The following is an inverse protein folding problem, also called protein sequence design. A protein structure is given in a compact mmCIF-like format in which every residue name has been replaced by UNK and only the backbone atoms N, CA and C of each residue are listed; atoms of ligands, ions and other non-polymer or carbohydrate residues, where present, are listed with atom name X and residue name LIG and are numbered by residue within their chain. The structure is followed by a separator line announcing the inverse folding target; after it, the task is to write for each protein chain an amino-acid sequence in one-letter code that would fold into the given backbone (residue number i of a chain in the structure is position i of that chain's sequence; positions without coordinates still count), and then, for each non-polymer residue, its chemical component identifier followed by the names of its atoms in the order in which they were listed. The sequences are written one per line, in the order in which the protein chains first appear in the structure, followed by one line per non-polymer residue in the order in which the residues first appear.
data_IF_539065564076
#
_entry.id   IF_539065564076
#
_cell.length_a   1.000
_cell.length_b   1.000
_cell.length_c   1.000
_cell.angle_alpha   90.00
_cell.angle_beta   90.00
_cell.angle_gamma   90.00
#
_symmetry.space_group_name_H-M   'P 1'
#
loop_
_entity.id
_entity.type
_entity.pdbx_description
1 polymer ?
#
# COMPACT_ATOMS: atom_id res chain seq x y z
N UNK A 1 -26.64 2.62 -2.32
CA UNK A 1 -26.21 1.32 -1.76
C UNK A 1 -25.23 2.12 -0.43
N UNK A 2 -25.10 2.67 0.53
CA UNK A 2 -24.11 3.09 1.62
C UNK A 2 -23.22 2.16 1.89
N UNK A 3 -21.96 1.83 1.57
CA UNK A 3 -20.65 1.62 2.16
C UNK A 3 -20.21 1.65 3.48
N UNK A 4 -21.16 2.30 4.28
CA UNK A 4 -20.19 2.95 5.54
C UNK A 4 -20.63 2.05 6.82
N UNK A 5 -20.99 0.52 6.70
CA UNK A 5 -21.93 -0.08 7.88
C UNK A 5 -20.59 -1.36 7.87
N UNK A 6 -19.44 -2.17 8.02
CA UNK A 6 -19.27 -2.58 8.24
C UNK A 6 -19.09 -2.60 9.92
N UNK A 7 -20.30 -2.79 10.54
CA UNK A 7 -20.32 -2.45 12.11
C UNK A 7 -19.06 -3.59 12.77
N UNK A 8 -18.01 -2.98 13.32
CA UNK A 8 -17.03 -3.20 14.16
C UNK A 8 -17.96 -3.72 15.27
N UNK A 9 -18.46 -4.72 15.27
CA UNK A 9 -19.33 -5.18 16.55
C UNK A 9 -18.23 -6.09 16.74
N UNK A 10 -17.82 -6.34 18.04
CA UNK A 10 -17.04 -7.59 18.52
C UNK A 10 -17.86 -8.44 18.32
N UNK A 11 -17.19 -9.75 18.30
CA UNK A 11 -18.38 -10.85 18.22
C UNK A 11 -17.58 -11.74 19.53
N UNK A 12 -18.40 -11.83 20.55
CA UNK A 12 -18.28 -12.70 21.62
C UNK A 12 -17.44 -11.67 22.55
N UNK A 13 -16.89 -10.80 22.55
CA UNK A 13 -15.87 -9.72 23.38
C UNK A 13 -14.61 -10.23 22.70
N UNK A 14 -14.59 -10.19 21.69
CA UNK A 14 -13.18 -10.46 20.41
C UNK A 14 -13.34 -9.16 19.50
N UNK A 15 -12.39 -8.20 19.81
CA UNK A 15 -12.55 -7.33 18.32
C UNK A 15 -12.45 -8.16 17.13
N UNK A 16 -13.31 -7.51 16.53
CA UNK A 16 -13.34 -8.59 14.55
C UNK A 16 -12.13 -8.36 14.34
N UNK A 17 -11.97 -8.99 13.36
CA UNK A 17 -10.77 -8.80 12.49
C UNK A 17 -10.68 -7.64 10.83
N UNK A 18 -11.99 -7.29 10.90
CA UNK A 18 -12.56 -5.72 10.61
C UNK A 18 -11.64 -4.53 11.20
N UNK A 19 -12.08 -4.60 12.53
CA UNK A 19 -11.11 -4.36 13.44
C UNK A 19 -9.70 -3.85 13.69
N UNK A 20 -9.30 -5.05 13.86
CA UNK A 20 -7.95 -5.37 13.83
C UNK A 20 -7.36 -5.03 13.07
N UNK A 21 -7.90 -5.26 11.40
CA UNK A 21 -7.62 -4.33 10.11
C UNK A 21 -7.05 -3.02 9.49
N UNK A 22 -8.36 -2.26 10.49
CA UNK A 22 -8.27 -1.01 10.37
C UNK A 22 -7.34 -0.16 11.27
N UNK A 23 -7.28 -1.26 12.74
CA UNK A 23 -6.57 -0.72 13.58
C UNK A 23 -5.07 -0.50 13.21
N UNK A 24 -4.56 -1.56 12.50
CA UNK A 24 -3.19 -1.94 11.96
C UNK A 24 -2.86 -0.92 10.75
N UNK A 25 -3.96 -0.83 10.13
CA UNK A 25 -3.57 0.18 8.66
C UNK A 25 -3.58 1.62 9.26
N UNK A 26 -4.31 1.96 10.37
CA UNK A 26 -4.45 3.33 10.70
C UNK A 26 -5.33 4.16 9.79
N UNK A 27 -4.25 5.49 9.21
CA UNK A 27 -4.95 6.16 8.12
C UNK A 27 -5.12 5.29 6.50
N UNK A 28 -3.99 4.27 6.60
CA UNK A 28 -4.46 4.01 5.22
C UNK A 28 -5.67 2.87 5.09
N UNK A 29 -6.47 2.88 6.26
CA UNK A 29 -7.47 1.81 6.29
C UNK A 29 -8.50 2.62 5.79
N UNK A 30 -8.19 3.67 5.51
CA UNK A 30 -9.17 5.19 4.31
C UNK A 30 -9.04 4.74 2.92
N UNK A 31 -10.17 4.21 2.76
CA UNK A 31 -9.69 3.94 0.63
C UNK A 31 -9.78 5.67 0.26
N UNK A 32 -8.32 5.10 -0.72
CA UNK A 32 -8.33 6.09 -1.61
C UNK A 32 -8.99 6.42 -2.81
N UNK A 33 -9.27 7.99 -2.91
CA UNK A 33 -10.23 7.66 -4.26
C UNK A 33 -9.74 7.54 -5.57
N UNK A 34 -10.00 7.89 -6.87
CA UNK A 34 -10.27 7.29 -7.97
C UNK A 34 -8.91 8.18 -8.66
N UNK A 35 -9.39 9.73 -8.04
CA UNK A 35 -8.15 10.79 -8.91
C UNK A 35 -6.62 10.17 -7.87
N UNK A 36 -7.32 10.59 -6.66
CA UNK A 36 -5.78 9.92 -5.85
C UNK A 36 -5.38 8.73 -5.84
N UNK A 37 -5.42 8.04 -6.27
CA UNK A 37 -5.07 6.54 -7.04
C UNK A 37 -4.08 6.85 -8.48
N UNK A 38 -4.98 7.80 -9.22
CA UNK A 38 -4.19 7.66 -10.59
C UNK A 38 -2.83 8.31 -10.66
N UNK A 39 -3.06 9.70 -9.54
CA UNK A 39 -1.43 10.58 -9.02
C UNK A 39 -0.29 9.53 -8.27
N UNK A 40 -1.19 8.95 -7.28
CA UNK A 40 0.11 8.43 -6.32
C UNK A 40 0.96 7.45 -7.14
N UNK A 41 -0.39 6.98 -7.99
CA UNK A 41 0.57 6.11 -9.60
C UNK A 41 1.89 6.51 -10.40
N UNK A 42 1.36 7.40 -11.35
CA UNK A 42 2.00 8.68 -11.60
C UNK A 42 3.41 8.93 -10.56
N UNK A 43 3.22 9.55 -9.63
CA UNK A 43 4.26 9.77 -8.91
C UNK A 43 5.19 8.63 -8.33
N UNK A 44 4.92 7.06 -8.23
CA UNK A 44 5.65 5.76 -8.32
C UNK A 44 6.09 5.97 -9.48
N UNK A 45 6.14 5.71 -10.26
CA UNK A 45 6.14 5.74 -11.98
C UNK A 45 7.42 6.64 -12.19
N UNK A 46 7.35 8.06 -11.78
CA UNK A 46 8.21 9.01 -11.69
C UNK A 46 9.53 9.04 -10.73
N UNK A 47 9.30 8.43 -9.43
CA UNK A 47 9.82 8.02 -8.79
C UNK A 47 10.92 7.14 -8.60
N UNK A 48 10.29 5.72 -9.26
CA UNK A 48 10.86 4.74 -10.28
C UNK A 48 11.80 5.07 -11.16
N UNK A 49 11.48 5.91 -12.27
CA UNK A 49 12.16 6.06 -12.78
C UNK A 49 13.73 7.49 -12.79
N UNK A 50 13.37 8.12 -11.79
CA UNK A 50 14.25 9.12 -11.04
C UNK A 50 15.58 7.76 -10.43
N UNK A 51 15.10 6.68 -9.81
CA UNK A 51 15.95 6.08 -8.97
C UNK A 51 16.20 4.86 -9.67
N UNK A 52 16.46 4.39 -10.98
CA UNK A 52 16.90 3.78 -11.78
C UNK A 52 17.92 3.26 -12.02
N UNK A 53 18.97 4.07 -11.13
CA UNK A 53 20.20 3.90 -11.53
C UNK A 53 20.94 4.60 -9.73
N UNK A 54 20.04 4.83 -9.27
CA UNK A 54 19.98 4.96 -8.08
C UNK A 54 20.62 3.74 -7.11
N UNK A 55 21.79 3.07 -7.17
CA UNK A 55 22.07 1.82 -6.56
C UNK A 55 23.03 0.68 -7.34
N UNK A 56 23.68 1.74 -8.84
CA UNK A 56 24.93 1.06 -9.29
C UNK A 56 26.05 0.96 -8.25
N UNK A 57 26.11 0.01 -8.20
CA UNK A 57 27.99 0.18 -7.72
C UNK A 57 28.76 0.49 -8.56
N UNK A 58 29.91 0.52 -7.86
CA UNK A 58 31.15 1.29 -8.53
C UNK A 58 31.44 0.25 -10.36
N UNK A 59 30.61 -1.02 -10.16
CA UNK A 59 30.43 -1.81 -11.14
C UNK A 59 30.09 -1.99 -12.26
N UNK A 60 29.11 -0.51 -12.01
CA UNK A 60 27.75 -0.41 -13.40
C UNK A 60 26.93 -2.22 -12.66
N UNK A 61 26.87 -2.63 -11.60
CA UNK A 61 25.62 -3.63 -11.43
C UNK A 61 24.63 -2.92 -10.49
N UNK A 62 23.61 -3.18 -11.28
CA UNK A 62 22.30 -2.96 -10.21
C UNK A 62 22.25 -3.87 -9.25
N UNK A 63 21.43 -3.79 -7.94
CA UNK A 63 21.77 -4.94 -7.04
C UNK A 63 19.94 -5.71 -7.53
N UNK A 64 20.49 -6.94 -7.24
CA UNK A 64 19.33 -7.87 -8.18
C UNK A 64 17.59 -7.87 -6.91
N UNK A 65 17.04 -6.79 -7.75
CA UNK A 65 15.86 -6.38 -7.20
C UNK A 65 15.16 -7.86 -7.00
N UNK A 66 14.83 -9.16 -5.80
CA UNK A 66 14.42 -9.59 -6.06
C UNK A 66 12.82 -9.79 -6.20
N UNK A 67 12.48 -9.89 -7.44
CA UNK A 67 11.11 -10.35 -7.94
C UNK A 67 10.37 -11.63 -7.33
N UNK A 68 10.05 -12.09 -6.75
CA UNK A 68 9.38 -13.57 -6.78
C UNK A 68 7.86 -12.84 -7.42
N UNK A 69 7.81 -13.30 -8.55
CA UNK A 69 6.63 -13.88 -9.32
C UNK A 69 5.78 -15.09 -8.84
N UNK A 70 5.10 -15.04 -8.23
CA UNK A 70 4.38 -15.97 -8.26
C UNK A 70 2.97 -15.93 -8.04
#
# INVERSE_FOLDING_TARGET
MKADEVIAVPVNGVPSDAWRIKRALGPYAETMDELELLEEQRLIRLKRMKNKYKGVDNNGKHPKVFTESS
#
